data_IF_267288544097
#
_entry.id   IF_267288544097
#
_cell.length_a   1.000
_cell.length_b   1.000
_cell.length_c   1.000
_cell.angle_alpha   90.00
_cell.angle_beta   90.00
_cell.angle_gamma   90.00
#
_symmetry.space_group_name_H-M   'P 1'
#
loop_
_entity.id
_entity.type
_entity.pdbx_description
1 polymer ?
#
# COMPACT_ATOMS: atom_id res chain seq x y z
N UNK A 1 -5.00 13.80 9.72
CA UNK A 1 -3.82 13.48 8.59
C UNK A 1 -3.47 12.28 9.07
N UNK A 2 -3.40 11.21 8.82
CA UNK A 2 -3.38 9.95 9.06
C UNK A 2 -1.96 9.19 8.37
N UNK A 3 -1.60 9.49 7.46
CA UNK A 3 -1.19 9.24 6.26
C UNK A 3 -0.46 10.12 5.10
N UNK A 4 0.89 9.48 4.62
CA UNK A 4 1.51 10.31 3.62
C UNK A 4 1.01 10.32 1.98
N UNK A 5 0.42 11.15 1.65
CA UNK A 5 -0.23 11.17 -0.05
C UNK A 5 1.26 11.37 -0.82
N UNK A 6 0.80 10.48 -2.03
CA UNK A 6 1.87 10.77 -2.65
C UNK A 6 1.33 10.94 -3.58
N UNK A 7 1.78 12.58 -4.18
CA UNK A 7 1.42 13.38 -5.47
C UNK A 7 1.41 12.23 -7.27
N UNK A 8 0.55 12.48 -7.70
CA UNK A 8 0.19 11.73 -9.09
C UNK A 8 1.44 11.34 -9.59
N UNK A 9 2.08 12.75 -9.74
CA UNK A 9 3.49 13.29 -10.74
C UNK A 9 4.65 12.08 -10.09
N UNK A 10 4.50 11.73 -8.87
CA UNK A 10 5.63 11.16 -8.65
C UNK A 10 5.25 9.30 -7.80
N UNK A 11 3.87 9.23 -7.94
CA UNK A 11 3.25 8.27 -7.96
C UNK A 11 3.69 6.72 -8.30
N UNK A 12 4.20 6.98 -9.64
CA UNK A 12 5.00 5.77 -10.36
C UNK A 12 5.61 5.39 -10.01
N UNK A 13 7.05 6.40 -9.61
CA UNK A 13 8.41 6.02 -9.13
C UNK A 13 8.34 5.51 -7.64
N UNK A 14 7.41 5.76 -6.96
CA UNK A 14 7.46 5.58 -5.77
C UNK A 14 6.90 3.94 -5.74
N UNK A 15 5.63 3.89 -6.39
CA UNK A 15 5.12 2.54 -6.51
C UNK A 15 6.24 1.27 -6.89
N UNK A 16 6.80 1.70 -7.97
CA UNK A 16 7.92 1.19 -8.70
C UNK A 16 9.19 0.49 -7.83
N UNK A 17 9.42 1.55 -6.48
CA UNK A 17 10.22 1.59 -6.01
C UNK A 17 10.17 0.42 -4.91
N UNK A 18 8.67 0.62 -4.62
CA UNK A 18 8.53 -0.08 -3.37
C UNK A 18 8.04 -1.73 -3.80
N UNK A 19 7.65 -1.51 -4.65
CA UNK A 19 7.22 -3.21 -5.32
C UNK A 19 8.75 -4.16 -5.86
N UNK A 20 9.72 -3.50 -5.84
CA UNK A 20 11.05 -3.90 -6.58
C UNK A 20 11.74 -4.22 -5.18
N UNK A 21 11.72 -3.22 -4.13
CA UNK A 21 13.05 -3.47 -3.04
C UNK A 21 12.13 -3.85 -1.68
N UNK A 22 11.30 -3.92 -2.05
CA UNK A 22 10.10 -4.34 -0.33
C UNK A 22 9.42 -5.88 -0.24
N UNK A 23 9.37 -6.59 0.57
CA UNK A 23 8.71 -7.61 0.53
C UNK A 23 7.61 -7.48 0.71
N UNK A 24 6.89 -7.80 0.04
CA UNK A 24 5.07 -7.80 0.21
C UNK A 24 4.24 -8.96 1.04
N UNK A 25 3.89 -8.74 1.91
CA UNK A 25 3.38 -9.49 3.25
C UNK A 25 1.92 -9.95 3.04
N UNK A 26 1.24 -8.67 2.77
CA UNK A 26 -0.69 -8.99 2.43
C UNK A 26 -0.74 -8.06 1.16
N UNK A 27 -2.13 -8.82 0.82
CA UNK A 27 -2.93 -7.94 -0.41
C UNK A 27 -4.04 -7.82 0.03
N UNK A 28 -4.62 -6.88 0.10
CA UNK A 28 -6.04 -7.16 0.27
C UNK A 28 -6.98 -5.88 -0.64
N UNK A 29 -8.21 -6.74 -1.17
CA UNK A 29 -9.04 -5.48 -1.98
C UNK A 29 -10.21 -5.95 -1.79
N UNK A 30 -10.94 -4.58 -1.24
CA UNK A 30 -12.43 -4.42 -0.74
C UNK A 30 -12.96 -3.42 -0.85
N UNK A 31 -14.61 -3.82 -1.08
CA UNK A 31 -15.32 -2.77 -0.97
C UNK A 31 -14.75 -1.82 -0.23
N UNK A 32 -15.16 -0.16 -0.65
CA UNK A 32 -14.56 1.13 0.00
C UNK A 32 -16.41 1.75 0.48
N UNK A 33 -17.25 1.58 -0.22
CA UNK A 33 -18.30 1.97 -0.02
C UNK A 33 -18.95 0.54 0.70
N UNK A 34 -20.13 1.10 1.39
CA UNK A 34 -21.23 -0.14 1.78
C UNK A 34 -21.97 -0.36 0.35
N UNK A 35 -22.40 0.49 -0.27
CA UNK A 35 -23.14 -0.19 -1.55
C UNK A 35 -22.90 -1.40 -2.47
N UNK A 36 -21.39 -1.68 -2.20
CA UNK A 36 -20.43 -2.78 -3.65
C UNK A 36 -20.25 -4.02 -3.18
N UNK A 37 -21.05 -5.04 -3.61
CA UNK A 37 -20.81 -6.21 -2.96
C UNK A 37 -20.03 -6.85 -4.10
N UNK A 38 -18.58 -6.27 -4.96
CA UNK A 38 -17.70 -6.73 -5.28
C UNK A 38 -16.72 -7.20 -4.32
N UNK A 39 -16.00 -8.39 -5.24
CA UNK A 39 -15.44 -9.49 -4.90
C UNK A 39 -13.68 -8.92 -3.62
N UNK A 40 -14.28 -10.01 -2.36
CA UNK A 40 -13.02 -9.65 -1.73
C UNK A 40 -11.73 -10.58 -1.57
N UNK A 41 -10.87 -9.58 -1.89
CA UNK A 41 -9.65 -10.33 -1.47
C UNK A 41 -8.54 -10.24 -0.67
N UNK A 42 -7.96 -11.19 -0.08
CA UNK A 42 -7.23 -11.40 0.90
C UNK A 42 -6.45 -12.15 0.62
N UNK A 43 -4.94 -11.69 0.40
CA UNK A 43 -4.21 -13.37 0.24
C UNK A 43 -2.77 -12.57 1.10
N UNK A 44 -2.46 -13.85 2.13
CA UNK A 44 -1.49 -13.45 2.47
C UNK A 44 0.39 -13.65 1.29
N UNK A 45 1.03 -13.28 1.17
CA UNK A 45 1.93 -13.07 0.13
C UNK A 45 3.26 -13.24 0.74
N UNK A 46 3.39 -13.97 1.89
CA UNK A 46 4.73 -13.96 2.65
C UNK A 46 5.48 -15.53 2.12
N UNK A 47 6.64 -15.23 1.60
CA UNK A 47 7.48 -16.86 0.83
C UNK A 47 6.19 -17.14 -0.58
N UNK A 48 5.34 -15.87 -1.09
CA UNK A 48 4.81 -16.61 -2.35
C UNK A 48 5.50 -16.17 -3.48
N UNK A 49 5.00 -16.53 -4.23
CA UNK A 49 5.19 -16.07 -6.01
C UNK A 49 3.84 -15.23 -6.18
N UNK A 50 4.59 -13.82 -5.13
CA UNK A 50 3.59 -13.07 -6.24
C UNK A 50 4.10 -11.35 -7.00
N UNK A 51 3.45 -11.78 -8.21
CA UNK A 51 4.46 -10.34 -9.27
C UNK A 51 3.56 -9.18 -9.39
N UNK A 52 3.87 -7.85 -9.05
CA UNK A 52 3.50 -7.03 -9.22
C UNK A 52 4.06 -6.39 -10.55
N UNK A 53 3.01 -5.88 -11.22
CA UNK A 53 3.80 -5.57 -12.89
C UNK A 53 2.87 -4.05 -12.50
N UNK A 54 4.05 -3.05 -12.94
CA UNK A 54 3.63 -1.92 -13.35
C UNK A 54 3.66 -1.10 -15.18
N UNK A 55 2.84 -2.01 -15.53
CA UNK A 55 2.72 -1.47 -16.83
C UNK A 55 1.71 -0.03 -17.40
N UNK A 56 0.46 -0.34 -17.61
CA UNK A 56 -0.30 0.76 -18.15
C UNK A 56 -1.37 0.94 -17.01
N UNK A 57 -1.04 -0.46 -15.66
CA UNK A 57 -1.86 -0.54 -14.74
C UNK A 57 -0.74 -0.94 -13.64
N UNK A 58 -1.43 -1.65 -12.39
CA UNK A 58 -1.22 -2.20 -11.77
C UNK A 58 -1.54 -4.00 -12.05
N UNK A 59 -0.71 -4.76 -12.07
CA UNK A 59 -0.94 -6.29 -12.61
C UNK A 59 -0.99 -6.87 -11.06
N UNK A 60 -0.97 -7.70 -10.97
CA UNK A 60 -1.15 -8.44 -9.76
C UNK A 60 -1.42 -10.34 -10.65
N UNK A 61 -0.36 -10.74 -10.07
CA UNK A 61 -0.70 -12.17 -10.19
C UNK A 61 -0.14 -13.24 -8.98
N UNK A 62 -0.79 -14.02 -8.65
CA UNK A 62 -0.76 -14.94 -7.45
C UNK A 62 -1.06 -16.02 -8.33
N UNK A 63 -0.70 -17.42 -7.90
CA UNK A 63 -1.05 -18.54 -8.12
C UNK A 63 -2.92 -19.09 -8.55
N UNK A 64 -3.28 -17.83 -8.00
CA UNK A 64 -4.64 -18.25 -8.10
C UNK A 64 -5.86 -17.39 -9.10
N UNK A 65 -4.82 -15.95 -8.87
CA UNK A 65 -5.81 -14.46 -9.12
C UNK A 65 -5.07 -13.68 -10.16
N UNK A 66 -5.38 -13.22 -11.06
CA UNK A 66 -5.03 -12.42 -12.05
C UNK A 66 -5.89 -10.56 -11.75
N UNK A 67 -5.23 -9.66 -10.49
CA UNK A 67 -5.95 -8.80 -10.63
C UNK A 67 -5.54 -7.66 -11.17
N UNK A 68 -6.19 -6.81 -12.08
CA UNK A 68 -5.83 -6.23 -13.05
C UNK A 68 -6.10 -4.16 -12.52
N UNK A 69 -5.69 -3.72 -12.14
CA UNK A 69 -6.01 -1.90 -11.44
C UNK A 69 -5.67 -1.08 -12.38
N UNK A 70 -6.57 -0.77 -13.38
CA UNK A 70 -6.26 0.20 -14.06
C UNK A 70 -6.07 1.64 -13.39
N UNK A 71 -4.64 2.51 -13.94
CA UNK A 71 -3.97 3.24 -12.91
C UNK A 71 -5.09 4.59 -14.25
N UNK A 72 -5.49 4.87 -14.84
CA UNK A 72 -6.12 6.33 -16.23
C UNK A 72 -6.76 7.02 -15.15
N UNK A 73 -7.43 6.89 -14.40
CA UNK A 73 -8.56 7.66 -13.95
C UNK A 73 -8.49 7.74 -12.20
N UNK A 74 -7.49 7.74 -11.67
CA UNK A 74 -7.24 7.43 -9.97
C UNK A 74 -7.28 9.16 -10.01
N UNK A 75 -8.50 9.78 -9.03
CA UNK A 75 -7.91 11.12 -8.57
C UNK A 75 -6.74 11.55 -7.78
N UNK A 76 -6.35 10.58 -7.19
CA UNK A 76 -5.59 10.73 -5.80
C UNK A 76 -4.52 9.65 -5.93
N UNK A 77 -2.96 10.00 -5.53
CA UNK A 77 -2.00 9.03 -5.74
C UNK A 77 -2.52 8.15 -4.44
N UNK A 78 -1.24 6.69 -4.86
CA UNK A 78 -1.50 5.98 -3.72
C UNK A 78 -1.07 6.51 -1.91
N UNK A 79 -1.40 5.98 -0.96
CA UNK A 79 -1.09 6.98 0.24
C UNK A 79 -0.19 5.87 0.93
N UNK A 80 0.60 6.27 1.43
CA UNK A 80 1.72 5.61 2.80
C UNK A 80 1.34 5.73 3.86
N UNK A 81 1.29 4.09 4.98
CA UNK A 81 0.61 4.00 6.43
C UNK A 81 1.69 3.36 6.67
N UNK A 82 2.44 3.82 7.93
CA UNK A 82 3.12 3.26 8.40
C UNK A 82 2.79 2.40 10.15
N UNK A 83 2.79 1.32 10.48
CA UNK A 83 2.25 0.73 11.46
C UNK A 83 3.81 0.46 12.06
N UNK A 84 3.21 0.59 13.68
CA UNK A 84 4.35 -0.30 14.39
C UNK A 84 4.00 -2.10 14.76
N UNK A 85 4.45 -2.26 15.88
CA UNK A 85 4.68 -4.27 16.52
C UNK A 85 3.45 -4.32 16.87
N UNK A 86 3.15 -3.09 17.95
CA UNK A 86 1.49 -3.12 18.53
C UNK A 86 0.43 -3.66 17.86
N UNK A 87 -0.52 -4.17 18.42
CA UNK A 87 -1.51 -5.48 17.96
C UNK A 87 -1.52 -6.29 16.91
N UNK A 88 -0.93 -7.23 17.11
CA UNK A 88 -0.87 -8.30 15.84
C UNK A 88 -1.70 -8.96 16.61
N UNK A 89 -3.29 -8.56 15.81
CA UNK A 89 -4.41 -9.53 15.41
C UNK A 89 -4.30 -9.82 13.99
N UNK A 90 -4.31 -11.41 13.53
CA UNK A 90 -4.45 -11.91 12.27
C UNK A 90 -6.00 -11.61 11.26
N UNK A 91 -5.63 -10.78 10.27
CA UNK A 91 -4.42 -10.44 9.68
C UNK A 91 -3.62 -8.80 10.14
N UNK A 92 -2.42 -8.71 10.44
CA UNK A 92 -1.53 -8.19 10.93
C UNK A 92 -2.22 -6.58 10.87
N UNK A 93 -3.11 -5.89 12.04
CA UNK A 93 -3.03 -4.88 11.95
C UNK A 93 -2.41 -3.86 12.95
N UNK A 94 -1.40 -3.59 12.65
CA UNK A 94 -0.16 -2.88 13.74
C UNK A 94 -0.42 -1.64 13.81
N UNK A 95 -0.55 -1.07 15.24
CA UNK A 95 -1.17 0.09 15.60
C UNK A 95 -0.65 0.87 14.60
N UNK A 96 -1.72 2.04 13.88
CA UNK A 96 -1.10 2.86 13.19
C UNK A 96 -0.26 4.02 13.92
N UNK A 97 1.58 4.24 12.96
CA UNK A 97 1.97 5.52 13.30
C UNK A 97 0.93 6.41 12.35
N UNK A 98 0.63 7.48 13.72
CA UNK A 98 0.27 8.68 13.08
C UNK A 98 1.54 9.93 12.73
N UNK A 99 1.13 10.47 11.67
CA UNK A 99 2.89 11.20 11.03
C UNK A 99 2.76 12.30 12.03
N UNK A 100 3.40 12.42 12.75
CA UNK A 100 3.82 13.63 13.93
C UNK A 100 4.07 14.67 12.82
N UNK A 101 5.33 13.99 11.73
CA UNK A 101 5.31 15.03 10.65
C UNK A 101 5.08 15.30 9.35
N UNK A 102 5.19 16.19 8.41
CA UNK A 102 4.68 15.84 7.00
C UNK A 102 5.59 14.68 5.73
N UNK A 103 6.79 14.35 7.13
CA UNK A 103 7.63 14.19 6.16
C UNK A 103 7.96 12.92 6.86
N UNK A 104 8.45 11.90 5.73
CA UNK A 104 8.25 10.41 6.27
C UNK A 104 9.40 9.50 6.29
N UNK A 105 10.65 10.20 6.27
CA UNK A 105 11.80 10.09 6.82
C UNK A 105 12.19 10.44 7.97
N UNK A 106 11.32 11.25 8.84
CA UNK A 106 11.92 11.74 10.04
C UNK A 106 12.66 10.43 10.85
N UNK A 107 13.99 11.10 11.36
CA UNK A 107 14.40 10.29 12.20
C UNK A 107 13.81 9.32 13.98
N UNK A 108 12.76 10.62 14.40
CA UNK A 108 12.06 10.87 15.47
C UNK A 108 10.90 10.07 15.47
N UNK A 109 10.49 8.98 13.83
CA UNK A 109 9.52 8.41 14.23
C UNK A 109 9.68 7.16 14.92
N UNK A 110 8.87 6.43 15.70
CA UNK A 110 8.71 5.16 16.16
C UNK A 110 8.97 4.22 15.19
N UNK A 111 10.01 2.81 15.43
CA UNK A 111 10.20 2.07 14.89
C UNK A 111 9.18 1.39 14.12
N UNK A 112 9.35 1.58 12.76
CA UNK A 112 7.63 1.26 11.61
C UNK A 112 7.97 -0.62 11.49
N UNK A 113 7.21 -1.32 12.14
CA UNK A 113 7.20 -3.27 11.64
C UNK A 113 6.42 -3.34 9.96
N UNK A 114 5.73 -2.11 9.07
CA UNK A 114 5.14 -2.34 8.41
C UNK A 114 5.06 -1.39 7.66
N UNK A 115 4.72 -1.25 6.44
CA UNK A 115 4.34 -0.12 5.53
C UNK A 115 3.27 -0.44 4.82
N UNK A 116 2.08 0.29 4.89
CA UNK A 116 0.95 -0.16 3.80
C UNK A 116 0.86 0.72 2.37
N UNK A 117 0.71 0.41 1.96
CA UNK A 117 0.31 0.80 0.51
C UNK A 117 -1.25 1.37 0.05
N UNK A 118 -1.85 1.92 -0.14
CA UNK A 118 -3.45 2.02 -0.13
C UNK A 118 -3.45 3.12 -1.52
N UNK A 119 -4.87 2.54 -1.75
CA UNK A 119 -5.76 3.31 -2.85
C UNK A 119 -6.80 3.33 -2.90
N UNK A 120 -8.14 4.02 -3.38
CA UNK A 120 -9.72 3.47 -3.70
C UNK A 120 -9.39 3.86 -5.52
N UNK A 121 -9.75 2.90 -5.72
CA UNK A 121 -9.84 2.26 -7.27
C UNK A 121 -11.18 1.97 -7.55
N UNK A 122 -12.24 2.29 -8.62
CA UNK A 122 -13.40 1.75 -8.56
C UNK A 122 -14.13 1.17 -7.37
N UNK A 123 -13.59 2.24 -6.59
CA UNK A 123 -14.81 1.95 -5.41
C UNK A 123 -14.58 0.90 -4.57
N UNK A 124 -13.28 0.43 -4.73
CA UNK A 124 -12.74 -0.25 -3.98
C UNK A 124 -11.29 -0.57 -3.13
N UNK A 125 -10.95 -0.29 -2.38
CA UNK A 125 -9.96 -0.15 -1.53
C UNK A 125 -8.76 -1.04 -1.44
N UNK A 126 -7.69 -0.46 -2.36
CA UNK A 126 -6.60 -2.07 -2.39
C UNK A 126 -5.57 -1.38 -1.43
N UNK A 127 -5.16 -2.26 -0.42
CA UNK A 127 -3.84 -2.48 0.40
C UNK A 127 -3.29 -3.50 0.11
N UNK A 128 -1.62 -3.00 -0.20
CA UNK A 128 -1.18 -3.57 0.05
C UNK A 128 0.20 -3.40 1.19
N UNK A 129 0.23 -4.27 1.81
CA UNK A 129 1.55 -4.88 2.96
C UNK A 129 2.57 -5.00 2.90
N UNK A 130 3.97 -3.99 3.22
CA UNK A 130 4.92 -5.00 3.08
C UNK A 130 6.00 -4.65 4.29
N UNK A 131 7.02 -5.40 4.14
CA UNK A 131 7.81 -5.86 6.12
C UNK A 131 8.70 -4.61 5.81
N UNK A 132 8.59 -4.19 6.94
CA UNK A 132 9.64 -2.33 7.31
C UNK A 132 9.07 -1.46 7.00
N UNK A 133 10.11 0.04 7.08
CA UNK A 133 9.91 1.40 6.71
C UNK A 133 9.98 1.33 4.71
N UNK A 134 8.89 1.41 4.26
CA UNK A 134 9.16 1.90 3.08
C UNK A 134 9.93 3.47 2.70
N UNK A 135 10.73 3.61 2.36
CA UNK A 135 11.25 4.68 2.07
C UNK A 135 10.24 5.59 0.77
N UNK A 136 10.05 6.87 0.68
CA UNK A 136 9.63 7.48 0.18
C UNK A 136 10.68 8.18 -0.48
N UNK A 137 10.08 8.15 -2.07
CA UNK A 137 11.09 9.56 -2.66
C UNK A 137 10.04 11.41 -2.64
N UNK A 138 9.95 11.71 -1.43
CA UNK A 138 9.64 13.09 -1.35
C UNK A 138 10.20 14.16 -2.27
N UNK A 139 10.04 15.37 -2.59
CA UNK A 139 10.96 16.53 -2.88
C UNK A 139 10.80 17.34 -1.16
N UNK A 140 12.38 17.22 -1.24
CA UNK A 140 12.03 18.21 -0.29
C UNK A 140 12.67 19.62 -0.83
N UNK A 141 11.29 20.73 -0.40
CA UNK A 141 11.39 22.10 -0.80
C UNK A 141 12.25 22.86 0.52
#
# INVERSE_FOLDING_TARGET
MTQYLMRKEKDSKNLKNVIKNYEPLWFNVRPFSLGNAKTKVAEDLRGKKFNFLFLNGLKFSSDRDLIYLPLNDYKYGFKMEYRNEEGLFEPPEGRRIYPFELYPDDPSMPEVYQSVLRNVIDDLLIEISFKGKVKLEYDDK
#
